data_IF_418616644676
#
_entry.id   IF_418616644676
#
_cell.length_a   1.000
_cell.length_b   1.000
_cell.length_c   1.000
_cell.angle_alpha   90.00
_cell.angle_beta   90.00
_cell.angle_gamma   90.00
#
_symmetry.space_group_name_H-M   'P 1'
#
loop_
_entity.id
_entity.type
_entity.pdbx_description
1 polymer ?
#
# COMPACT_ATOMS: atom_id res chain seq x y z
N UNK A 1 -42.60 -10.49 16.07
CA UNK A 1 -42.68 -11.50 15.37
C UNK A 1 -41.20 -11.29 14.44
N UNK A 2 -40.56 -12.59 15.23
CA UNK A 2 -39.00 -12.40 15.13
C UNK A 2 -38.84 -13.16 13.85
N UNK A 3 -37.88 -12.40 13.20
CA UNK A 3 -37.31 -12.88 11.47
C UNK A 3 -36.28 -13.57 12.06
N UNK A 4 -36.10 -15.22 12.54
CA UNK A 4 -35.14 -15.99 12.19
C UNK A 4 -34.29 -15.89 11.64
N UNK A 5 -33.06 -15.10 11.34
CA UNK A 5 -31.96 -15.29 9.82
C UNK A 5 -31.34 -16.40 10.28
N UNK A 6 -31.51 -17.53 9.28
CA UNK A 6 -31.15 -18.87 8.85
C UNK A 6 -29.89 -18.81 8.32
N UNK A 7 -29.03 -19.17 9.27
CA UNK A 7 -27.06 -19.07 8.92
C UNK A 7 -26.82 -20.12 8.18
N UNK A 8 -26.94 -19.82 6.80
CA UNK A 8 -27.11 -20.57 5.39
C UNK A 8 -26.02 -20.24 4.51
N UNK A 9 -25.38 -18.87 4.80
CA UNK A 9 -24.74 -18.31 3.53
C UNK A 9 -23.56 -17.51 4.26
N UNK A 10 -22.97 -17.75 5.72
CA UNK A 10 -21.63 -17.41 5.88
C UNK A 10 -20.24 -17.98 5.49
N UNK A 11 -20.10 -18.97 4.50
CA UNK A 11 -18.91 -19.67 4.22
C UNK A 11 -18.73 -19.18 2.50
N UNK A 12 -19.59 -18.64 1.72
CA UNK A 12 -19.89 -18.71 0.47
C UNK A 12 -18.45 -17.20 0.07
N UNK A 13 -18.58 -15.89 1.39
CA UNK A 13 -17.88 -14.79 0.93
C UNK A 13 -16.03 -15.45 1.32
N UNK A 14 -16.04 -16.02 2.32
CA UNK A 14 -14.53 -16.45 2.69
C UNK A 14 -14.21 -17.43 1.73
N UNK A 15 -14.94 -18.37 1.16
CA UNK A 15 -14.57 -19.59 0.09
C UNK A 15 -14.14 -18.09 -1.52
N UNK A 16 -14.68 -17.40 -1.49
CA UNK A 16 -14.55 -16.18 -2.52
C UNK A 16 -13.26 -15.69 -2.22
N UNK A 17 -12.90 -14.90 -1.00
CA UNK A 17 -12.02 -14.31 -0.63
C UNK A 17 -10.77 -15.25 -0.62
N UNK A 18 -10.81 -16.15 -0.39
CA UNK A 18 -9.98 -17.49 -0.01
C UNK A 18 -9.45 -18.41 -1.92
N UNK A 19 -10.86 -18.07 -2.74
CA UNK A 19 -10.16 -18.40 -4.05
C UNK A 19 -9.43 -16.73 -4.59
N UNK A 20 -9.82 -15.64 -4.69
CA UNK A 20 -9.81 -14.40 -4.80
C UNK A 20 -8.20 -14.15 -4.38
N UNK A 21 -7.49 -14.45 -3.44
CA UNK A 21 -6.43 -14.10 -2.28
C UNK A 21 -5.43 -15.90 -3.44
N UNK A 22 -6.11 -17.30 -3.37
CA UNK A 22 -5.75 -18.58 -4.16
C UNK A 22 -5.41 -17.95 -5.68
N UNK A 23 -6.39 -17.45 -5.96
CA UNK A 23 -5.99 -16.57 -7.82
C UNK A 23 -5.27 -15.50 -8.11
N UNK A 24 -4.85 -15.12 -7.10
CA UNK A 24 -4.14 -13.95 -7.13
C UNK A 24 -2.42 -14.72 -6.38
N UNK A 25 -2.48 -15.64 -5.83
CA UNK A 25 -1.49 -16.30 -5.20
C UNK A 25 -0.91 -17.05 -6.51
N UNK A 26 -2.16 -18.04 -7.21
CA UNK A 26 -1.97 -18.94 -8.67
C UNK A 26 -1.29 -18.21 -9.86
N UNK A 27 -1.92 -17.04 -9.80
CA UNK A 27 -1.27 -15.85 -11.06
C UNK A 27 0.52 -15.60 -10.45
N UNK A 28 0.42 -15.23 -9.13
CA UNK A 28 2.13 -15.20 -8.99
C UNK A 28 2.87 -16.59 -8.92
N UNK A 29 2.47 -17.63 -8.60
CA UNK A 29 3.21 -19.12 -8.99
C UNK A 29 3.28 -19.66 -10.20
N UNK A 30 2.23 -19.34 -11.26
CA UNK A 30 2.58 -19.55 -12.41
C UNK A 30 3.89 -18.59 -13.21
N UNK A 31 3.67 -17.44 -12.34
CA UNK A 31 5.29 -16.37 -12.85
C UNK A 31 6.38 -16.92 -12.18
N UNK A 32 6.47 -17.65 -11.56
CA UNK A 32 7.78 -18.64 -10.71
C UNK A 32 8.04 -19.70 -11.52
N UNK A 33 7.41 -20.39 -12.16
CA UNK A 33 7.93 -21.38 -12.97
C UNK A 33 8.98 -21.14 -13.70
N UNK A 34 10.50 -20.84 -12.72
CA UNK A 34 11.60 -20.93 -13.46
C UNK A 34 11.79 -22.07 -14.52
N UNK A 35 11.91 -21.26 -16.37
CA UNK A 35 12.17 -22.32 -17.52
C UNK A 35 13.14 -23.26 -16.87
N UNK A 36 12.98 -25.01 -16.94
CA UNK A 36 13.39 -26.15 -16.74
C UNK A 36 14.91 -25.62 -17.73
N UNK A 37 15.45 -25.39 -16.92
CA UNK A 37 17.63 -25.59 -18.04
C UNK A 37 17.31 -26.94 -18.71
N UNK A 38 17.82 -26.74 -19.76
CA UNK A 38 17.94 -28.29 -20.77
C UNK A 38 18.29 -29.14 -20.08
N UNK A 39 18.32 -30.89 -20.37
CA UNK A 39 18.84 -31.52 -19.56
C UNK A 39 20.93 -31.79 -20.02
N UNK A 40 20.97 -30.84 -21.07
CA UNK A 40 22.19 -30.63 -21.05
C UNK A 40 23.71 -29.87 -20.48
N UNK A 41 22.81 -29.46 -19.38
CA UNK A 41 24.45 -28.82 -18.78
C UNK A 41 23.94 -29.28 -17.16
N UNK A 42 23.58 -30.21 -16.97
CA UNK A 42 23.83 -31.02 -15.83
C UNK A 42 24.19 -32.43 -15.63
N UNK A 43 25.23 -32.10 -17.07
CA UNK A 43 26.53 -33.70 -17.36
C UNK A 43 27.50 -33.13 -17.38
N UNK A 44 28.39 -31.82 -17.04
CA UNK A 44 29.61 -31.35 -17.12
C UNK A 44 30.03 -30.88 -15.85
N UNK A 45 29.63 -31.65 -14.69
CA UNK A 45 31.03 -31.21 -13.63
C UNK A 45 31.37 -32.38 -12.53
N UNK A 46 31.54 -33.80 -13.00
CA UNK A 46 31.58 -34.52 -12.02
C UNK A 46 33.70 -34.31 -11.69
N UNK A 47 33.95 -33.94 -10.55
CA UNK A 47 35.26 -33.86 -10.66
C UNK A 47 36.02 -35.25 -9.70
N UNK A 48 36.14 -36.10 -10.66
CA UNK A 48 37.23 -37.10 -10.61
C UNK A 48 37.98 -37.03 -8.85
N UNK A 49 38.73 -37.36 -8.12
CA UNK A 49 39.13 -37.82 -7.14
C UNK A 49 40.47 -38.60 -7.25
N UNK A 50 41.34 -37.35 -7.80
CA UNK A 50 43.03 -38.33 -8.13
C UNK A 50 43.68 -37.93 -6.81
N UNK A 51 43.81 -38.40 -5.95
CA UNK A 51 45.12 -38.57 -4.80
C UNK A 51 46.03 -38.51 -5.05
N UNK A 52 46.95 -37.53 -5.09
CA UNK A 52 48.20 -37.60 -4.73
C UNK A 52 48.75 -36.94 -3.62
N UNK A 53 49.71 -37.83 -2.77
CA UNK A 53 50.40 -37.47 -1.81
C UNK A 53 51.86 -37.01 -1.92
N UNK A 54 52.62 -36.36 -0.87
CA UNK A 54 53.54 -35.51 -0.48
C UNK A 54 53.79 -34.37 -1.10
N UNK A 55 54.21 -33.41 -0.25
CA UNK A 55 55.12 -33.50 1.02
C UNK A 55 55.47 -32.31 1.55
N UNK A 56 55.54 -31.84 2.42
CA UNK A 56 56.69 -31.12 3.13
C UNK A 56 57.08 -29.86 2.69
N UNK A 57 56.87 -28.33 3.32
CA UNK A 57 57.77 -27.56 3.81
C UNK A 57 57.01 -26.13 4.58
N UNK A 58 57.56 -25.83 6.08
CA UNK A 58 57.00 -25.13 7.11
C UNK A 58 57.50 -23.86 6.13
N UNK A 59 56.69 -22.82 7.35
CA UNK A 59 56.01 -20.88 6.97
C UNK A 59 57.76 -20.16 7.15
N UNK A 60 57.19 -18.61 6.60
CA UNK A 60 57.52 -17.93 7.61
C UNK A 60 56.47 -17.04 8.14
N UNK A 61 56.34 -16.73 9.21
CA UNK A 61 55.02 -15.81 10.06
C UNK A 61 55.48 -14.17 9.31
N UNK A 62 54.12 -13.69 9.14
CA UNK A 62 54.42 -12.18 9.55
C UNK A 62 52.64 -11.61 9.44
N UNK A 63 52.52 -11.53 10.92
CA UNK A 63 51.07 -10.97 11.43
C UNK A 63 51.02 -9.29 10.74
N UNK A 64 50.09 -9.18 9.92
CA UNK A 64 49.84 -7.82 10.03
C UNK A 64 48.32 -7.62 10.23
N UNK A 65 48.03 -6.75 11.15
CA UNK A 65 46.66 -6.40 11.72
C UNK A 65 45.90 -5.71 10.37
N UNK A 66 44.95 -6.03 9.85
CA UNK A 66 43.96 -5.32 9.01
C UNK A 66 42.76 -4.77 10.08
N UNK A 67 42.38 -3.77 10.13
CA UNK A 67 41.48 -3.20 10.43
C UNK A 67 40.86 -2.56 9.47
N UNK A 68 39.58 -2.75 9.71
CA UNK A 68 38.07 -2.55 8.55
C UNK A 68 38.31 -0.96 8.61
N UNK A 69 38.51 -0.35 7.49
CA UNK A 69 38.16 1.11 7.12
C UNK A 69 36.70 0.38 6.48
N UNK A 70 35.67 0.87 6.54
CA UNK A 70 34.60 1.17 5.49
C UNK A 70 34.14 2.56 5.22
N UNK A 71 35.29 2.86 4.45
CA UNK A 71 35.05 4.07 3.50
C UNK A 71 35.24 4.16 2.26
N UNK A 72 34.97 4.06 1.32
CA UNK A 72 34.91 4.09 0.07
C UNK A 72 34.58 3.45 -1.15
N UNK A 73 33.49 3.23 -1.48
CA UNK A 73 33.48 2.80 -2.79
C UNK A 73 32.46 3.73 -3.62
N UNK A 74 31.57 4.72 -3.02
CA UNK A 74 30.98 5.58 -3.72
C UNK A 74 31.29 6.77 -4.14
N UNK A 75 32.66 6.87 -4.71
CA UNK A 75 32.83 7.80 -5.48
C UNK A 75 33.86 7.79 -6.62
N UNK A 76 32.70 7.61 -7.93
CA UNK A 76 33.18 7.59 -8.84
C UNK A 76 32.17 7.46 -10.00
N UNK A 77 31.21 8.28 -10.25
CA UNK A 77 30.22 8.03 -11.25
C UNK A 77 29.43 9.58 -11.15
N UNK A 78 30.18 10.61 -11.64
CA UNK A 78 29.59 12.21 -11.93
C UNK A 78 30.05 11.84 -13.14
N UNK A 79 28.77 11.11 -14.46
CA UNK A 79 29.08 11.94 -15.66
C UNK A 79 27.89 11.85 -16.12
N UNK A 80 27.19 12.14 -16.52
CA UNK A 80 26.16 12.57 -17.56
C UNK A 80 24.84 11.96 -17.48
N UNK A 81 23.81 11.77 -16.47
CA UNK A 81 22.78 11.58 -16.99
C UNK A 81 21.97 12.70 -17.64
N UNK A 82 21.26 13.27 -18.83
CA UNK A 82 20.24 14.17 -19.48
C UNK A 82 19.32 14.40 -18.16
N UNK A 83 18.66 15.27 -17.62
CA UNK A 83 17.77 15.78 -16.98
C UNK A 83 16.24 15.15 -17.71
N UNK A 84 15.52 13.88 -16.96
CA UNK A 84 14.17 13.49 -17.44
C UNK A 84 13.59 14.57 -17.40
N UNK A 85 12.61 15.20 -18.36
CA UNK A 85 11.82 16.06 -18.25
C UNK A 85 10.60 15.68 -18.15
N UNK A 86 9.80 16.43 -17.00
CA UNK A 86 8.60 16.19 -16.01
C UNK A 86 8.92 16.44 -14.18
N UNK A 87 10.21 16.38 -13.90
CA UNK A 87 10.03 16.46 -12.59
C UNK A 87 10.45 18.25 -12.55
N UNK A 88 9.28 18.38 -11.98
CA UNK A 88 9.65 20.25 -11.43
C UNK A 88 10.99 20.40 -11.03
N UNK A 89 12.21 20.82 -11.61
CA UNK A 89 13.13 21.30 -10.92
C UNK A 89 13.02 22.14 -9.93
N UNK A 90 13.04 21.70 -8.61
CA UNK A 90 13.63 22.49 -7.49
C UNK A 90 14.87 22.66 -7.03
N UNK A 91 15.53 23.89 -7.68
CA UNK A 91 16.69 24.00 -7.39
C UNK A 91 16.73 23.74 -5.58
N UNK A 92 18.26 23.29 -5.46
CA UNK A 92 18.01 23.12 -3.46
C UNK A 92 17.78 24.63 -2.94
N UNK A 93 17.28 24.56 -2.38
CA UNK A 93 16.60 25.91 -1.71
C UNK A 93 17.50 26.45 -1.05
N UNK A 94 18.37 27.78 -0.68
CA UNK A 94 18.88 27.77 0.40
C UNK A 94 17.55 28.20 1.61
N UNK A 95 17.89 27.96 2.79
CA UNK A 95 16.99 27.87 3.75
C UNK A 95 15.97 28.70 3.90
N UNK A 96 14.99 27.99 2.93
CA UNK A 96 13.68 28.77 3.03
C UNK A 96 12.57 28.93 4.03
N UNK A 97 12.33 29.90 4.19
CA UNK A 97 10.85 30.83 4.62
C UNK A 97 10.17 29.73 5.41
N UNK A 98 9.38 30.09 6.24
CA UNK A 98 8.62 29.49 6.94
C UNK A 98 7.36 28.71 5.47
N UNK A 99 7.32 29.43 4.79
CA UNK A 99 6.70 28.63 4.11
C UNK A 99 6.78 27.67 2.90
N UNK A 100 8.38 27.44 3.02
CA UNK A 100 9.32 26.27 2.02
C UNK A 100 9.32 24.99 3.27
N UNK A 101 9.21 25.70 4.88
CA UNK A 101 9.42 24.38 5.75
C UNK A 101 7.87 23.96 5.96
N UNK A 102 6.73 24.79 5.62
CA UNK A 102 5.38 24.28 5.35
C UNK A 102 5.15 22.95 3.80
N UNK A 103 5.43 23.70 2.91
CA UNK A 103 5.62 22.68 1.52
C UNK A 103 6.20 21.81 2.20
N UNK A 104 7.10 21.59 2.26
CA UNK A 104 8.15 20.61 2.84
C UNK A 104 7.32 19.82 3.90
N UNK A 105 6.85 19.83 4.79
CA UNK A 105 6.40 19.42 5.49
C UNK A 105 4.98 18.74 5.07
N UNK A 106 4.45 19.50 4.09
CA UNK A 106 2.75 18.92 3.55
C UNK A 106 3.42 17.94 2.45
N UNK A 107 4.70 17.99 1.57
CA UNK A 107 4.97 16.53 0.43
C UNK A 107 5.48 15.62 1.42
N UNK A 108 6.13 15.61 2.75
CA UNK A 108 6.43 14.84 3.54
C UNK A 108 5.07 13.69 4.06
N UNK A 109 4.11 14.38 4.10
CA UNK A 109 2.88 13.67 4.30
C UNK A 109 2.14 12.85 3.23
N UNK A 110 3.24 12.49 2.33
CA UNK A 110 2.64 12.30 0.92
C UNK A 110 1.08 12.27 0.46
N UNK A 111 0.70 13.74 -0.04
CA UNK A 111 -1.03 14.25 0.13
C UNK A 111 -1.79 13.21 -0.71
N UNK A 112 -1.33 12.84 -1.88
CA UNK A 112 -2.42 11.51 -2.57
C UNK A 112 -2.94 10.33 -1.51
N UNK A 113 -2.19 9.84 -0.42
CA UNK A 113 -2.42 9.16 0.55
C UNK A 113 -3.23 9.87 1.58
N UNK A 114 -2.99 10.69 1.76
CA UNK A 114 -4.23 11.28 2.52
C UNK A 114 -5.34 11.67 2.22
N UNK A 115 -5.43 11.99 0.95
CA UNK A 115 -6.57 11.97 0.59
C UNK A 115 -7.86 10.56 -0.23
N UNK A 116 -7.29 9.78 0.28
CA UNK A 116 -7.40 8.20 0.48
C UNK A 116 -7.72 8.31 1.63
N UNK A 117 -7.18 8.88 2.89
CA UNK A 117 -7.66 8.81 4.16
C UNK A 117 -8.99 9.02 4.81
N UNK A 118 -9.13 10.19 4.18
CA UNK A 118 -10.04 11.90 4.24
C UNK A 118 -10.96 11.23 3.65
N UNK A 119 -11.28 10.56 2.49
CA UNK A 119 -12.37 10.14 1.50
C UNK A 119 -13.35 8.79 2.14
N UNK A 120 -12.33 7.78 2.69
CA UNK A 120 -12.44 6.60 3.44
C UNK A 120 -13.43 7.33 4.99
N UNK A 121 -13.28 8.21 4.92
CA UNK A 121 -13.73 8.31 6.74
C UNK A 121 -14.62 9.25 6.32
N UNK A 122 -14.79 10.20 5.61
CA UNK A 122 -16.12 11.17 5.14
C UNK A 122 -16.98 10.13 4.87
N UNK A 123 -16.79 9.26 3.59
CA UNK A 123 -17.80 8.29 3.23
C UNK A 123 -18.01 7.03 4.00
N UNK A 124 -17.53 6.93 4.57
CA UNK A 124 -17.35 5.87 6.31
C UNK A 124 -18.67 6.39 6.88
N UNK A 125 -18.30 7.99 7.70
CA UNK A 125 -19.23 8.42 8.03
C UNK A 125 -20.60 8.99 7.51
N UNK A 126 -20.96 9.17 6.43
CA UNK A 126 -21.85 9.28 5.41
C UNK A 126 -22.64 8.51 5.40
N UNK A 127 -22.13 7.13 4.73
CA UNK A 127 -22.61 5.56 4.81
C UNK A 127 -23.21 5.02 6.53
N UNK A 128 -22.64 5.50 7.66
CA UNK A 128 -23.20 5.38 8.79
C UNK A 128 -25.08 6.35 9.22
N UNK A 129 -24.47 7.52 8.70
CA UNK A 129 -25.75 8.39 8.94
C UNK A 129 -26.88 8.11 7.74
N UNK A 130 -26.57 7.53 6.40
CA UNK A 130 -27.67 7.14 5.81
C UNK A 130 -28.21 5.90 6.21
N UNK A 131 -27.42 4.82 6.89
CA UNK A 131 -28.12 3.22 7.34
C UNK A 131 -29.09 4.05 8.49
N UNK A 132 -28.98 4.83 9.05
CA UNK A 132 -29.40 5.62 10.57
C UNK A 132 -29.98 6.99 10.27
N UNK A 133 -31.14 7.21 9.63
CA UNK A 133 -31.42 8.70 9.43
C UNK A 133 -31.83 9.36 10.90
N UNK A 134 -32.38 8.70 11.87
CA UNK A 134 -32.32 9.15 12.97
C UNK A 134 -30.78 10.15 13.89
N UNK A 135 -30.05 9.32 13.25
CA UNK A 135 -28.56 10.13 13.94
C UNK A 135 -28.55 11.84 12.67
N UNK A 136 -29.18 11.97 11.99
CA UNK A 136 -29.43 13.50 11.36
C UNK A 136 -29.82 14.81 12.43
N UNK A 137 -30.93 13.64 13.54
CA UNK A 137 -31.45 14.99 14.33
C UNK A 137 -30.82 15.64 15.28
N UNK A 138 -29.02 14.80 15.08
CA UNK A 138 -28.12 15.65 15.95
C UNK A 138 -26.85 15.02 15.62
N UNK A 139 -26.60 15.71 14.21
CA UNK A 139 -25.40 15.78 13.32
C UNK A 139 -23.79 16.39 14.07
N UNK A 140 -24.36 16.97 15.22
CA UNK A 140 -23.38 17.52 15.82
C UNK A 140 -22.14 16.77 16.81
N UNK A 141 -23.47 15.76 17.30
CA UNK A 141 -23.05 14.98 18.44
C UNK A 141 -22.08 14.18 18.19
N UNK A 142 -21.70 13.48 17.03
CA UNK A 142 -20.59 12.52 16.76
C UNK A 142 -19.11 13.40 16.41
N UNK A 143 -19.69 14.68 16.22
CA UNK A 143 -17.98 15.49 14.86
C UNK A 143 -17.01 15.33 15.90
N UNK A 144 -16.90 15.88 17.23
CA UNK A 144 -15.70 15.75 18.32
C UNK A 144 -14.93 14.55 17.56
N UNK A 145 -15.90 13.22 17.92
CA UNK A 145 -15.21 12.02 17.74
C UNK A 145 -14.67 12.06 16.07
N UNK A 146 -15.67 12.23 15.64
CA UNK A 146 -14.98 11.85 13.91
C UNK A 146 -14.02 12.78 13.96
N UNK A 147 -13.69 14.10 14.17
CA UNK A 147 -12.59 14.77 13.89
C UNK A 147 -11.53 14.09 14.86
N UNK A 148 -11.57 13.84 15.83
CA UNK A 148 -10.08 13.35 16.64
C UNK A 148 -10.20 12.19 15.67
N UNK A 149 -10.91 10.88 15.51
CA UNK A 149 -10.17 9.77 14.55
C UNK A 149 -9.34 9.96 13.28
N UNK A 150 -10.56 11.10 12.62
CA UNK A 150 -9.40 11.24 11.57
C UNK A 150 -7.99 11.91 11.96
N UNK A 151 -8.32 12.69 12.89
CA UNK A 151 -7.05 13.38 13.14
C UNK A 151 -5.81 11.76 13.63
N UNK A 152 -6.24 11.26 14.47
CA UNK A 152 -5.57 9.88 14.16
C UNK A 152 -5.38 9.37 12.99
N UNK A 153 -5.94 9.05 12.30
CA UNK A 153 -6.02 8.04 11.25
C UNK A 153 -4.89 9.46 10.30
N UNK A 154 -5.13 10.61 10.28
CA UNK A 154 -3.89 11.12 9.79
C UNK A 154 -2.22 11.12 10.38
N UNK A 155 -2.66 11.04 11.47
CA UNK A 155 -1.11 10.75 12.29
C UNK A 155 -0.56 9.42 12.08
N UNK A 156 -1.80 9.04 11.62
CA UNK A 156 -1.30 7.23 11.45
C UNK A 156 -0.66 7.09 9.96
N UNK A 157 -1.01 7.80 9.10
CA UNK A 157 -0.54 8.25 7.68
C UNK A 157 0.95 8.79 7.89
N UNK A 158 0.96 9.98 8.66
CA UNK A 158 2.32 10.71 8.93
C UNK A 158 3.75 9.73 9.18
N UNK A 159 2.97 9.21 10.20
CA UNK A 159 4.25 7.83 10.98
C UNK A 159 4.04 7.09 9.72
N UNK A 160 3.29 6.44 9.30
CA UNK A 160 3.94 5.31 8.22
C UNK A 160 4.71 5.65 6.87
N UNK A 161 3.93 6.79 6.38
CA UNK A 161 4.67 7.63 5.03
C UNK A 161 6.25 7.97 5.76
N UNK A 162 5.84 8.64 6.74
CA UNK A 162 7.77 9.32 6.88
C UNK A 162 8.59 8.40 7.18
N UNK A 163 8.24 7.67 8.21
CA UNK A 163 9.53 6.49 8.89
C UNK A 163 9.95 5.66 7.37
N UNK A 164 8.95 5.40 6.36
CA UNK A 164 9.36 5.21 5.10
C UNK A 164 10.14 5.83 4.45
N UNK A 165 10.13 6.92 4.43
CA UNK A 165 10.92 7.99 3.95
C UNK A 165 12.41 8.22 4.48
N UNK A 166 12.32 8.23 6.21
CA UNK A 166 13.47 7.72 6.77
C UNK A 166 14.35 7.01 6.74
N UNK A 167 13.75 6.01 6.30
CA UNK A 167 14.77 4.50 5.87
C UNK A 167 14.85 4.41 4.73
N UNK A 168 14.79 5.42 3.84
CA UNK A 168 14.61 4.84 2.07
C UNK A 168 15.26 5.99 1.24
N UNK A 169 15.64 7.22 2.25
CA UNK A 169 16.53 8.40 1.80
C UNK A 169 17.05 7.99 0.61
N UNK A 170 18.27 6.97 0.68
CA UNK A 170 18.77 6.95 -0.69
C UNK A 170 18.70 6.58 -1.93
N UNK A 171 17.73 5.07 -1.47
CA UNK A 171 16.78 4.95 -2.91
C UNK A 171 15.93 6.07 -3.60
N UNK A 172 15.33 6.78 -2.83
CA UNK A 172 14.37 7.99 -2.67
C UNK A 172 14.81 9.16 -3.53
N UNK A 173 16.09 9.24 -3.34
CA UNK A 173 17.15 10.06 -4.57
C UNK A 173 17.06 9.81 -5.77
N UNK A 174 16.53 8.71 -6.13
CA UNK A 174 16.50 8.29 -7.55
C UNK A 174 15.39 7.87 -8.36
N UNK A 175 14.70 7.59 -7.17
CA UNK A 175 13.42 7.43 -7.97
C UNK A 175 12.14 8.27 -7.34
N UNK A 176 12.60 9.04 -6.34
CA UNK A 176 11.50 10.37 -5.73
C UNK A 176 11.99 11.20 -5.52
N UNK A 177 13.20 11.80 -6.44
CA UNK A 177 14.40 13.22 -5.77
C UNK A 177 12.94 14.23 -5.43
N UNK A 178 11.81 14.27 -5.63
CA UNK A 178 10.96 15.67 -5.37
C UNK A 178 10.30 15.44 -3.16
N UNK A 179 11.18 13.92 -2.88
CA UNK A 179 10.16 13.89 -1.49
C UNK A 179 11.18 14.93 -0.76
N UNK A 180 11.26 15.42 -0.08
CA UNK A 180 11.79 16.48 0.87
C UNK A 180 13.27 15.98 1.64
N UNK A 181 13.10 14.51 1.59
CA UNK A 181 14.25 14.44 2.60
C UNK A 181 15.35 13.64 1.56
N UNK A 182 14.61 13.48 0.19
CA UNK A 182 15.55 12.55 -0.52
C UNK A 182 16.32 14.35 -1.37
N UNK A 183 15.28 15.27 -1.73
CA UNK A 183 15.75 16.72 -1.82
C UNK A 183 16.60 17.61 -0.97
N UNK A 184 16.84 16.88 0.25
CA UNK A 184 17.28 17.74 1.28
C UNK A 184 16.71 19.07 1.74
N UNK A 185 15.45 19.02 1.72
CA UNK A 185 14.53 20.15 1.73
C UNK A 185 14.07 20.00 4.00
N UNK A 186 14.08 18.87 4.25
CA UNK A 186 13.68 18.37 5.54
C UNK A 186 14.99 18.13 6.47
N UNK A 187 15.47 18.41 7.39
CA UNK A 187 16.54 17.55 7.61
C UNK A 187 16.06 16.45 8.71
N UNK A 188 17.19 15.64 8.65
CA UNK A 188 16.52 14.03 9.16
C UNK A 188 16.21 14.15 10.87
N UNK A 189 16.81 15.07 11.28
CA UNK A 189 15.78 14.93 13.04
C UNK A 189 14.70 15.86 13.08
N UNK A 190 14.28 17.02 12.08
CA UNK A 190 12.81 17.27 11.96
C UNK A 190 12.01 16.27 11.47
N UNK A 191 12.61 15.06 10.48
CA UNK A 191 11.17 14.19 10.13
C UNK A 191 10.80 13.16 11.40
N UNK A 192 12.08 12.79 12.33
CA UNK A 192 11.89 12.07 12.97
C UNK A 192 11.08 12.91 14.21
N UNK A 193 11.29 14.09 14.31
CA UNK A 193 10.15 14.70 15.60
C UNK A 193 9.21 14.36 15.04
N UNK A 194 8.97 15.06 13.56
CA UNK A 194 7.31 14.55 13.07
C UNK A 194 6.85 12.98 13.27
N UNK A 195 7.56 12.42 12.65
CA UNK A 195 6.91 10.74 13.10
C UNK A 195 6.41 10.48 14.48
N UNK A 196 7.53 10.85 15.67
CA UNK A 196 7.53 10.34 16.60
C UNK A 196 6.16 11.39 17.38
N UNK A 197 5.87 12.59 17.27
CA UNK A 197 5.01 13.50 17.80
C UNK A 197 3.55 12.52 16.52
N UNK A 198 3.37 12.01 15.34
CA UNK A 198 2.82 11.81 14.86
C UNK A 198 2.50 10.23 15.81
N UNK A 199 3.23 9.39 15.87
CA UNK A 199 2.77 7.96 16.74
C UNK A 199 2.13 8.34 17.74
N UNK A 200 2.55 9.26 18.70
CA UNK A 200 2.54 9.17 20.40
C UNK A 200 0.87 10.23 20.04
N UNK A 201 0.87 10.60 19.43
CA UNK A 201 -0.25 11.73 19.24
C UNK A 201 -1.67 11.07 18.90
N UNK A 202 -1.24 9.84 17.81
CA UNK A 202 -2.48 9.36 17.10
C UNK A 202 -2.70 7.89 18.48
N UNK A 203 -1.74 7.28 19.34
CA UNK A 203 -2.09 6.65 19.99
C UNK A 203 -2.82 6.79 21.04
N UNK A 204 -2.51 8.52 21.72
CA UNK A 204 -3.28 9.25 22.41
C UNK A 204 -4.74 9.26 22.41
N UNK A 205 -4.78 9.92 21.12
CA UNK A 205 -6.05 10.21 20.60
C UNK A 205 -7.05 8.88 20.58
N UNK A 206 -6.01 7.87 19.95
CA UNK A 206 -6.70 6.75 19.90
C UNK A 206 -7.21 5.66 21.37
N UNK A 207 -6.61 6.33 22.47
CA UNK A 207 -6.58 5.40 23.86
C UNK A 207 -7.57 6.14 24.41
N UNK A 208 -7.80 7.26 24.19
CA UNK A 208 -8.28 8.00 25.15
C UNK A 208 -10.06 8.38 24.52
N UNK A 209 -9.86 8.57 23.41
CA UNK A 209 -11.34 9.13 23.08
C UNK A 209 -12.23 7.58 22.39
N UNK A 210 -11.09 6.47 22.06
CA UNK A 210 -12.22 5.21 21.62
C UNK A 210 -12.06 4.14 22.28
N UNK A 211 -12.68 3.11 21.97
CA UNK A 211 -12.62 1.52 22.94
C UNK A 211 -11.62 1.06 22.42
N UNK A 212 -10.83 0.03 23.43
CA UNK A 212 -10.02 -0.87 23.14
C UNK A 212 -10.00 -1.70 21.97
N UNK A 213 -10.38 -1.69 21.25
CA UNK A 213 -10.98 -2.40 19.88
C UNK A 213 -9.79 -1.73 19.03
N UNK A 214 -10.43 -0.57 19.02
CA UNK A 214 -10.09 0.60 17.97
C UNK A 214 -8.41 0.80 18.30
N UNK A 215 -8.05 1.24 19.31
CA UNK A 215 -6.80 1.50 19.74
C UNK A 215 -6.20 0.44 19.52
N UNK A 216 -6.25 -0.77 19.88
CA UNK A 216 -5.55 -2.23 19.26
C UNK A 216 -5.50 -2.26 17.85
N UNK A 217 -6.41 -1.84 17.29
CA UNK A 217 -6.74 -1.89 16.27
C UNK A 217 -5.49 -0.65 15.42
N UNK A 218 -5.60 0.36 15.77
CA UNK A 218 -4.38 1.57 15.53
C UNK A 218 -3.09 1.01 15.89
N UNK A 219 -2.82 0.55 17.15
CA UNK A 219 -1.58 0.03 17.18
C UNK A 219 -0.90 -0.88 16.45
N UNK A 220 -1.75 -2.16 16.18
CA UNK A 220 -1.34 -2.69 14.96
C UNK A 220 -0.85 -2.31 14.01
N UNK A 221 -1.71 -1.38 13.12
CA UNK A 221 -1.26 -0.36 12.31
C UNK A 221 0.03 0.02 12.23
N UNK A 222 0.12 0.85 13.37
CA UNK A 222 1.24 1.51 13.64
C UNK A 222 2.72 0.72 13.53
N UNK A 223 2.67 -0.87 14.53
CA UNK A 223 3.23 -1.95 14.62
C UNK A 223 3.63 -2.35 13.20
N UNK A 224 2.54 -2.62 12.37
CA UNK A 224 2.68 -3.10 11.05
C UNK A 224 3.67 -2.17 9.96
N UNK A 225 3.51 -0.50 10.19
CA UNK A 225 4.07 0.29 9.52
C UNK A 225 5.67 0.38 9.91
N UNK A 226 5.80 0.12 10.73
CA UNK A 226 7.11 -0.55 11.55
C UNK A 226 7.96 -1.20 11.17
N UNK A 227 7.13 -2.16 11.03
CA UNK A 227 7.58 -3.65 10.45
C UNK A 227 8.11 -3.83 8.98
N UNK A 228 7.29 -2.95 8.51
CA UNK A 228 7.38 -2.62 7.08
C UNK A 228 8.52 -1.81 6.52
N UNK A 229 9.06 -1.48 6.95
CA UNK A 229 9.97 0.03 7.30
C UNK A 229 11.37 0.06 7.70
N UNK A 230 10.90 -0.65 9.05
CA UNK A 230 12.49 -1.00 9.76
C UNK A 230 12.83 -1.91 10.04
N UNK A 231 14.63 -2.31 9.61
CA UNK A 231 15.83 -3.40 9.81
C UNK A 231 15.33 -3.32 11.66
N UNK A 232 15.28 -4.65 11.59
CA UNK A 232 16.12 -6.32 10.69
C UNK A 232 15.07 -6.85 9.71
N UNK A 233 13.52 -6.27 10.01
CA UNK A 233 12.55 -7.24 9.72
C UNK A 233 12.05 -6.39 8.37
N UNK A 234 11.93 -5.34 8.09
CA UNK A 234 11.98 -4.92 6.83
C UNK A 234 11.13 -5.93 5.95
N UNK A 235 9.83 -5.93 6.23
CA UNK A 235 8.91 -6.35 5.35
C UNK A 235 8.59 -6.08 3.85
N UNK A 236 9.15 -5.06 3.19
CA UNK A 236 8.60 -4.20 2.35
C UNK A 236 9.74 -5.01 1.13
N UNK A 237 11.13 -5.74 1.65
CA UNK A 237 11.44 -6.39 0.58
C UNK A 237 10.58 -7.62 0.10
N UNK A 238 10.43 -8.08 0.84
CA UNK A 238 8.85 -9.31 0.58
C UNK A 238 7.99 -8.93 0.09
N UNK A 239 7.68 -8.78 -1.06
CA UNK A 239 6.88 -8.65 -2.21
C UNK A 239 5.00 -8.80 -1.64
N UNK A 240 5.20 -9.91 -1.25
CA UNK A 240 3.45 -10.50 -0.75
C UNK A 240 3.68 -10.37 0.85
N UNK A 241 4.34 -10.09 1.44
CA UNK A 241 4.32 -9.60 2.66
C UNK A 241 3.92 -7.94 2.91
N UNK A 242 5.03 -7.09 1.70
CA UNK A 242 4.47 -6.20 1.17
C UNK A 242 3.02 -5.66 0.86
N UNK A 243 2.75 -6.57 -0.13
CA UNK A 243 1.03 -6.46 -0.37
C UNK A 243 0.13 -6.63 0.78
N UNK A 244 0.12 -7.97 1.29
CA UNK A 244 -0.78 -8.28 2.68
C UNK A 244 -0.40 -7.04 3.92
N UNK A 245 0.64 -6.57 4.33
CA UNK A 245 0.37 -5.57 5.08
C UNK A 245 -0.59 -4.38 4.84
N UNK A 246 -0.07 -3.81 3.51
CA UNK A 246 -1.15 -2.65 2.95
C UNK A 246 -2.29 -3.01 2.61
N UNK A 247 -2.31 -4.11 2.07
CA UNK A 247 -4.39 -4.68 2.14
C UNK A 247 -4.86 -4.54 3.46
N UNK A 248 -4.14 -5.49 4.31
CA UNK A 248 -4.66 -5.34 6.08
C UNK A 248 -4.98 -3.89 6.51
N UNK A 249 -3.50 -2.90 6.76
CA UNK A 249 -4.14 -1.53 7.33
C UNK A 249 -4.77 -1.17 6.16
N UNK A 250 -4.78 -0.68 4.74
CA UNK A 250 -5.35 0.18 3.78
C UNK A 250 -6.94 -0.43 3.43
N UNK A 251 -6.79 -1.56 3.27
CA UNK A 251 -8.47 -2.24 2.83
C UNK A 251 -9.34 -2.51 4.01
N UNK A 252 -8.58 -3.48 4.78
CA UNK A 252 -9.21 -4.19 6.07
C UNK A 252 -9.35 -2.95 7.34
N UNK A 253 -8.67 -2.73 7.59
CA UNK A 253 -8.27 -1.76 9.27
C UNK A 253 -8.89 -0.78 8.82
N UNK A 254 -8.85 -0.02 7.90
CA UNK A 254 -9.21 1.06 7.99
C UNK A 254 -11.25 1.48 7.24
N UNK A 255 -11.33 0.22 6.62
CA UNK A 255 -12.67 0.76 6.45
C UNK A 255 -13.62 0.01 7.56
N UNK A 256 -13.17 -1.34 8.09
CA UNK A 256 -13.84 -1.34 9.62
C UNK A 256 -13.63 -0.58 10.47
N UNK A 257 -12.26 0.20 10.71
CA UNK A 257 -12.18 0.72 11.52
C UNK A 257 -12.76 1.89 12.07
N UNK A 258 -13.30 2.90 10.72
CA UNK A 258 -13.97 3.91 10.32
C UNK A 258 -15.03 3.74 10.99
N UNK A 259 -15.47 2.64 10.06
CA UNK A 259 -17.48 1.82 10.13
C UNK A 259 -17.83 1.87 11.69
N UNK A 260 -16.81 0.96 12.45
CA UNK A 260 -16.65 0.52 13.64
C UNK A 260 -17.23 2.08 14.85
N UNK A 261 -16.00 2.70 14.69
CA UNK A 261 -15.54 3.58 15.74
C UNK A 261 -17.00 4.78 15.23
N UNK A 262 -17.26 5.12 14.09
CA UNK A 262 -18.46 5.87 13.73
C UNK A 262 -20.09 5.09 14.58
N UNK A 263 -20.18 3.73 14.11
CA UNK A 263 -21.37 3.43 15.06
C UNK A 263 -21.11 3.39 16.69
N UNK A 264 -19.88 3.43 17.22
CA UNK A 264 -19.51 3.89 18.62
C UNK A 264 -19.79 5.08 18.94
N UNK A 265 -18.99 6.19 18.23
CA UNK A 265 -19.60 7.47 18.62
C UNK A 265 -21.08 7.89 18.44
N UNK A 266 -21.64 7.03 17.33
CA UNK A 266 -23.52 7.52 17.74
C UNK A 266 -23.86 6.80 18.65
N UNK A 267 -23.69 6.28 19.75
CA UNK A 267 -24.00 4.90 20.75
C UNK A 267 -24.34 3.70 20.31
N UNK A 268 -24.40 2.96 18.78
CA UNK A 268 -24.76 2.19 18.39
C UNK A 268 -24.40 1.24 18.41
N UNK A 269 -24.95 0.07 18.65
CA UNK A 269 -23.80 -1.10 18.72
C UNK A 269 -23.46 -1.88 17.66
N UNK A 270 -22.44 -1.95 17.37
CA UNK A 270 -21.36 -2.43 16.00
C UNK A 270 -22.54 -3.82 15.63
N UNK A 271 -22.92 -3.85 13.87
CA UNK A 271 -23.37 -5.04 13.71
C UNK A 271 -22.70 -5.28 12.15
N UNK A 272 -22.23 -6.35 11.97
CA UNK A 272 -21.99 -6.78 10.35
C UNK A 272 -23.32 -6.07 9.45
N UNK A 273 -22.74 -5.57 8.52
CA UNK A 273 -23.93 -5.98 7.11
C UNK A 273 -23.28 -5.87 5.74
N UNK A 274 -24.28 -6.39 4.84
CA UNK A 274 -23.50 -6.91 3.70
C UNK A 274 -22.82 -5.63 3.21
N UNK A 275 -23.17 -4.43 3.20
CA UNK A 275 -22.48 -2.96 2.41
C UNK A 275 -21.30 -3.12 2.88
N UNK A 276 -20.91 -3.00 4.71
CA UNK A 276 -19.23 -2.67 5.48
C UNK A 276 -18.76 -4.27 4.77
N UNK A 277 -19.55 -5.33 4.83
CA UNK A 277 -18.33 -6.49 4.60
C UNK A 277 -18.26 -6.56 2.95
N UNK A 278 -18.79 -5.80 1.92
CA UNK A 278 -18.83 -5.86 0.41
C UNK A 278 -17.44 -4.78 0.39
N UNK A 279 -17.76 -3.52 1.10
CA UNK A 279 -16.48 -2.17 0.78
C UNK A 279 -15.39 -2.96 1.34
N UNK A 280 -15.01 -3.30 2.94
CA UNK A 280 -14.01 -3.73 3.02
C UNK A 280 -13.23 -5.42 2.50
N UNK A 281 -13.79 -5.95 1.81
CA UNK A 281 -13.46 -6.73 1.08
C UNK A 281 -12.94 -6.23 0.00
N UNK A 282 -13.93 -5.76 -0.94
CA UNK A 282 -13.59 -5.05 -2.36
C UNK A 282 -12.14 -3.76 -1.85
N UNK A 283 -12.23 -3.10 -0.82
CA UNK A 283 -11.12 -2.18 -1.07
C UNK A 283 -9.50 -3.03 -0.16
N UNK A 284 -9.86 -4.20 0.35
CA UNK A 284 -8.86 -4.63 0.83
C UNK A 284 -7.76 -5.64 -0.53
N UNK A 285 -9.19 -6.18 -1.47
CA UNK A 285 -8.41 -6.48 -2.69
C UNK A 285 -7.26 -5.23 -3.67
N UNK A 286 -8.57 -4.13 -3.50
CA UNK A 286 -7.96 -3.04 -4.48
C UNK A 286 -7.05 -2.16 -3.68
N UNK A 287 -6.56 -2.35 -2.68
CA UNK A 287 -5.47 -1.74 -1.62
C UNK A 287 -4.11 -2.76 -1.82
N UNK A 288 -3.97 -4.38 -2.18
CA UNK A 288 -3.25 -5.63 -2.63
C UNK A 288 -3.15 -4.83 -3.45
N UNK A 289 -3.76 -4.20 -4.97
CA UNK A 289 -3.00 -3.98 -6.29
C UNK A 289 -2.76 -2.88 -5.92
N UNK A 290 -3.08 -2.15 -5.33
CA UNK A 290 -2.24 -0.48 -5.74
C UNK A 290 -0.80 -0.72 -4.96
N UNK A 291 -0.61 -2.16 -3.95
CA UNK A 291 0.65 -2.11 -3.19
C UNK A 291 1.61 -3.03 -4.14
N UNK A 292 0.92 -3.67 -5.23
CA UNK A 292 1.97 -4.15 -6.35
C UNK A 292 2.18 -3.28 -6.97
N UNK A 293 1.31 -2.74 -7.69
CA UNK A 293 1.22 -1.26 -8.91
C UNK A 293 2.06 -0.22 -8.22
N UNK A 294 2.53 -0.32 -7.42
CA UNK A 294 3.01 1.23 -6.82
C UNK A 294 4.66 0.74 -7.42
N UNK A 295 5.47 -0.39 -7.26
CA UNK A 295 6.71 -0.40 -7.98
C UNK A 295 6.77 -0.30 -9.58
N UNK A 296 5.92 -0.25 -10.39
CA UNK A 296 5.95 -0.49 -11.86
C UNK A 296 6.18 1.08 -12.21
N UNK A 297 6.26 2.30 -11.41
CA UNK A 297 6.92 3.86 -12.05
C UNK A 297 8.30 3.88 -11.94
N UNK A 298 8.88 2.73 -10.90
CA UNK A 298 10.21 2.60 -10.10
C UNK A 298 10.96 1.87 -10.81
N UNK A 299 10.41 1.09 -11.65
CA UNK A 299 11.39 -0.17 -12.04
C UNK A 299 12.62 -0.15 -12.39
N UNK A 300 12.96 1.06 -13.10
CA UNK A 300 14.12 1.43 -13.93
C UNK A 300 14.75 1.73 -12.88
N UNK A 301 14.74 2.39 -11.70
CA UNK A 301 15.70 3.11 -10.36
C UNK A 301 15.86 1.40 -9.50
N UNK A 302 14.70 0.60 -9.03
CA UNK A 302 15.02 -0.54 -8.42
C UNK A 302 16.13 -1.58 -8.99
N UNK A 303 16.14 -1.48 -10.72
CA UNK A 303 16.84 -2.27 -11.05
C UNK A 303 17.93 -2.33 -11.31
N UNK A 304 18.70 -0.58 -11.55
CA UNK A 304 20.02 0.16 -10.79
C UNK A 304 20.16 -0.09 -9.52
N UNK A 305 19.30 -0.04 -8.59
CA UNK A 305 19.93 -0.51 -7.19
C UNK A 305 19.73 -2.13 -6.78
N UNK A 306 19.55 -2.70 -7.12
CA UNK A 306 19.23 -4.30 -7.69
C UNK A 306 18.42 -4.87 -6.18
N UNK A 307 17.04 -3.79 -6.16
CA UNK A 307 15.66 -4.00 -5.45
C UNK A 307 14.96 -5.37 -6.27
N UNK A 308 14.77 -6.01 -5.85
CA UNK A 308 13.59 -7.10 -6.08
C UNK A 308 12.45 -6.80 -5.93
N UNK A 309 11.70 -6.28 -6.82
CA UNK A 309 10.03 -6.07 -6.50
C UNK A 309 9.64 -7.10 -7.77
N UNK A 310 8.15 -7.46 -7.53
CA UNK A 310 7.46 -7.98 -8.82
C UNK A 310 7.36 -7.24 -10.05
N UNK A 311 7.91 -5.98 -9.98
CA UNK A 311 7.74 -5.07 -11.43
C UNK A 311 8.75 -5.72 -11.90
N UNK A 312 10.14 -5.43 -11.14
CA UNK A 312 11.27 -5.70 -12.10
C UNK A 312 11.60 -7.46 -12.23
N UNK A 313 11.31 -8.57 -11.58
CA UNK A 313 11.07 -9.61 -11.58
C UNK A 313 10.20 -10.06 -12.71
N UNK A 314 8.92 -9.47 -12.55
CA UNK A 314 8.08 -10.10 -13.64
C UNK A 314 7.72 -9.62 -14.83
N UNK A 315 8.28 -7.94 -15.01
CA UNK A 315 7.71 -7.15 -15.67
C UNK A 315 6.82 -6.28 -16.05
N UNK A 316 6.96 -5.32 -16.27
CA UNK A 316 5.49 -3.80 -16.08
C UNK A 316 4.51 -4.47 -16.92
N UNK A 317 4.65 -4.62 -17.99
CA UNK A 317 3.67 -5.39 -19.25
C UNK A 317 2.70 -6.60 -18.30
N UNK A 318 3.33 -7.35 -17.47
CA UNK A 318 2.71 -8.85 -16.80
C UNK A 318 1.80 -8.09 -15.39
N UNK A 319 2.60 -7.15 -15.30
CA UNK A 319 2.33 -6.88 -13.47
C UNK A 319 1.08 -5.97 -13.81
N UNK A 320 1.00 -4.91 -14.88
CA UNK A 320 -0.48 -4.07 -15.13
C UNK A 320 -1.30 -5.01 -15.54
N UNK A 321 -0.96 -6.04 -16.52
CA UNK A 321 -1.98 -6.64 -16.79
C UNK A 321 -2.80 -7.90 -15.67
N UNK A 322 -1.90 -8.34 -14.24
CA UNK A 322 -2.30 -8.72 -13.82
C UNK A 322 -3.27 -7.62 -12.47
N UNK A 323 -2.76 -6.83 -12.39
CA UNK A 323 -3.58 -5.87 -11.66
C UNK A 323 -4.83 -5.29 -12.20
N UNK A 324 -5.39 -4.79 -13.42
CA UNK A 324 -6.14 -4.44 -14.16
C UNK A 324 -6.84 -6.45 -14.28
N UNK A 325 -6.68 -7.01 -14.26
CA UNK A 325 -7.01 -8.87 -14.30
C UNK A 325 -8.01 -8.91 -13.06
N UNK A 326 -7.19 -8.52 -11.91
CA UNK A 326 -7.74 -8.80 -10.68
C UNK A 326 -9.08 -7.68 -10.16
N UNK A 327 -8.69 -5.92 -10.74
CA UNK A 327 -9.21 -5.16 -10.46
C UNK A 327 -10.67 -5.27 -10.96
N UNK A 328 -10.88 -6.17 -12.76
CA UNK A 328 -11.54 -6.00 -13.34
C UNK A 328 -12.61 -7.35 -13.05
N UNK A 329 -12.16 -8.52 -12.02
CA UNK A 329 -12.81 -9.50 -11.44
C UNK A 329 -13.21 -8.64 -10.22
N UNK A 330 -12.34 -8.19 -9.54
CA UNK A 330 -13.33 -7.23 -8.37
C UNK A 330 -14.39 -6.31 -8.55
N UNK A 331 -14.63 -5.63 -9.96
CA UNK A 331 -15.68 -4.98 -10.38
C UNK A 331 -16.97 -6.19 -11.39
N UNK A 332 -16.51 -7.38 -11.66
CA UNK A 332 -16.89 -8.32 -12.09
C UNK A 332 -18.06 -9.14 -10.76
N UNK A 333 -17.47 -8.98 -9.48
CA UNK A 333 -17.39 -9.52 -8.49
C UNK A 333 -19.08 -8.85 -7.49
N UNK A 334 -18.53 -7.28 -7.58
CA UNK A 334 -19.45 -6.51 -7.50
C UNK A 334 -20.86 -6.17 -8.23
N UNK A 335 -20.86 -6.35 -10.00
CA UNK A 335 -21.74 -6.39 -10.33
C UNK A 335 -22.87 -7.43 -10.30
N UNK A 336 -22.18 -8.66 -9.85
CA UNK A 336 -22.81 -9.79 -10.02
C UNK A 336 -23.17 -10.35 -8.08
N UNK A 337 -22.75 -9.35 -7.56
CA UNK A 337 -23.81 -9.08 -6.04
C UNK A 337 -24.70 -8.48 -6.33
N UNK A 338 -24.46 -7.46 -7.28
CA UNK A 338 -26.02 -5.87 -7.18
C UNK A 338 -27.02 -7.01 -7.67
N UNK A 339 -26.79 -8.08 -8.65
CA UNK A 339 -27.65 -8.79 -9.40
C UNK A 339 -28.26 -9.77 -8.48
N UNK A 340 -27.92 -10.87 -7.88
CA UNK A 340 -27.98 -11.89 -6.95
C UNK A 340 -28.86 -11.56 -5.95
N UNK A 341 -28.59 -10.19 -5.38
CA UNK A 341 -29.00 -9.63 -4.25
C UNK A 341 -30.18 -8.28 -4.20
N UNK A 342 -30.35 -8.64 -5.32
CA UNK A 342 -31.44 -7.24 -6.06
C UNK A 342 -32.48 -7.31 -4.51
N UNK A 343 -32.70 -7.97 -4.46
CA UNK A 343 -34.00 -8.14 -2.93
C UNK A 343 -33.78 -7.47 -1.69
N UNK A 344 -32.63 -6.65 -0.86
CA UNK A 344 -32.52 -6.40 0.14
C UNK A 344 -31.35 -5.13 0.39
N UNK A 345 -30.02 -5.54 0.40
CA UNK A 345 -29.07 -4.77 0.90
C UNK A 345 -28.92 -3.72 0.32
N UNK A 346 -28.54 -3.92 -0.96
CA UNK A 346 -27.93 -3.30 -1.52
C UNK A 346 -28.78 -2.16 -2.96
N UNK A 347 -28.70 -1.10 -3.55
CA UNK A 347 -28.68 -0.01 -4.39
C UNK A 347 -28.77 -1.13 -5.74
N UNK A 348 -29.43 -1.68 -6.40
CA UNK A 348 -28.90 -2.61 -7.74
C UNK A 348 -28.44 -1.42 -8.85
N UNK A 349 -29.28 -0.13 -8.90
CA UNK A 349 -28.63 0.05 -10.06
C UNK A 349 -27.20 1.22 -9.83
N UNK A 350 -26.69 1.31 -8.55
CA UNK A 350 -25.60 1.27 -8.06
C UNK A 350 -24.39 1.04 -8.26
N UNK A 351 -25.14 -0.56 -7.74
CA UNK A 351 -24.16 -1.50 -7.50
C UNK A 351 -24.02 -2.32 -9.19
N UNK A 352 -24.92 -2.61 -9.89
CA UNK A 352 -24.40 -2.69 -11.27
C UNK A 352 -24.19 -1.61 -12.06
N UNK A 353 -24.90 -0.42 -12.19
CA UNK A 353 -24.56 0.77 -13.24
C UNK A 353 -23.29 1.35 -12.91
N UNK A 354 -22.79 1.53 -11.62
CA UNK A 354 -21.58 2.03 -10.79
C UNK A 354 -20.37 1.13 -10.96
N UNK A 355 -20.05 -0.13 -10.71
CA UNK A 355 -18.99 -0.45 -11.21
C UNK A 355 -18.89 -1.43 -12.48
N UNK A 356 -19.89 -1.62 -13.39
CA UNK A 356 -19.55 -1.91 -14.66
C UNK A 356 -19.21 -0.02 -15.68
N UNK A 357 -19.59 0.65 -15.31
CA UNK A 357 -18.89 2.55 -15.35
C UNK A 357 -17.31 2.59 -14.76
N UNK A 358 -17.42 1.73 -13.70
CA UNK A 358 -15.96 2.11 -12.95
C UNK A 358 -14.85 1.08 -13.94
N UNK A 359 -15.55 -0.72 -14.05
CA UNK A 359 -14.86 -1.70 -14.53
C UNK A 359 -14.73 -1.33 -16.32
N UNK A 360 -15.26 -0.39 -17.21
CA UNK A 360 -15.15 -0.01 -18.04
C UNK A 360 -14.06 1.14 -18.58
N UNK A 361 -13.99 2.17 -17.46
CA UNK A 361 -13.16 3.22 -17.04
C UNK A 361 -11.49 1.95 -17.18
N UNK A 362 -11.19 1.10 -16.29
CA UNK A 362 -10.06 0.66 -16.29
C UNK A 362 -9.89 -0.29 -17.47
N UNK A 363 -10.80 -0.59 -17.96
CA UNK A 363 -10.25 -1.58 -19.38
C UNK A 363 -9.53 -0.09 -20.37
N UNK A 364 -10.86 1.01 -20.16
CA UNK A 364 -10.59 2.11 -21.12
C UNK A 364 -8.77 2.45 -20.99
N UNK A 365 -8.35 2.45 -19.28
CA UNK A 365 -6.94 3.00 -19.02
C UNK A 365 -6.07 1.92 -19.29
N UNK A 366 -6.45 1.16 -19.61
CA UNK A 366 -5.20 -0.43 -19.26
C UNK A 366 -5.13 -0.37 -20.97
N UNK A 367 -6.16 -0.39 -21.77
CA UNK A 367 -5.82 -0.24 -23.18
C UNK A 367 -5.22 0.99 -24.11
N UNK A 368 -4.52 2.02 -23.00
CA UNK A 368 -3.70 2.72 -23.68
C UNK A 368 -2.54 2.56 -22.74
N UNK A 369 -1.97 1.51 -22.30
CA UNK A 369 -1.10 1.70 -21.19
C UNK A 369 0.10 1.15 -22.46
N UNK A 370 0.76 2.07 -22.60
CA UNK A 370 2.32 2.05 -23.36
C UNK A 370 2.95 1.45 -22.03
N UNK A 371 3.67 -0.10 -22.40
CA UNK A 371 4.56 -0.41 -20.97
C UNK A 371 6.14 0.32 -21.14
N UNK A 372 6.39 0.60 -22.02
CA UNK A 372 8.06 0.70 -22.39
C UNK A 372 8.34 2.54 -22.24
N UNK A 373 6.95 3.29 -22.02
CA UNK A 373 6.99 4.78 -21.71
C UNK A 373 6.52 4.78 -19.81
N UNK A 374 7.34 5.61 -19.86
CA UNK A 374 7.57 5.61 -17.90
C UNK A 374 6.13 6.85 -17.72
N UNK A 375 6.02 7.48 -18.55
CA UNK A 375 4.93 8.84 -18.87
C UNK A 375 3.47 7.78 -18.80
N UNK A 376 3.40 6.85 -19.28
CA UNK A 376 2.63 6.05 -19.50
C UNK A 376 2.21 4.98 -18.50
N UNK A 377 3.17 4.59 -18.07
CA UNK A 377 2.86 3.57 -16.31
C UNK A 377 2.93 4.36 -15.53
N UNK A 378 3.01 5.76 -15.53
CA UNK A 378 2.74 6.74 -13.99
C UNK A 378 1.21 7.43 -14.54
N UNK A 379 1.00 7.39 -15.85
CA UNK A 379 -0.88 7.82 -15.67
C UNK A 379 -1.06 6.39 -15.42
N UNK A 380 -0.91 5.27 -15.90
CA UNK A 380 -2.06 4.16 -15.68
C UNK A 380 -1.62 3.83 -13.71
N UNK A 381 -1.09 3.54 -13.18
CA UNK A 381 -0.87 4.16 -11.57
C UNK A 381 -1.73 5.14 -11.05
N UNK A 382 -1.71 6.25 -11.72
CA UNK A 382 -2.21 7.36 -11.46
C UNK A 382 -4.06 6.73 -11.73
N UNK A 383 -4.43 6.66 -12.65
CA UNK A 383 -5.56 6.06 -12.78
C UNK A 383 -6.19 4.83 -11.87
N UNK A 384 -5.10 4.09 -11.40
CA UNK A 384 -5.59 3.06 -10.13
C UNK A 384 -6.01 4.08 -9.00
N UNK A 385 -5.48 4.93 -8.60
CA UNK A 385 -6.13 5.92 -7.48
C UNK A 385 -7.23 6.44 -7.62
N UNK A 386 -7.34 6.88 -9.16
CA UNK A 386 -8.43 7.62 -9.40
C UNK A 386 -9.74 6.74 -9.26
N UNK A 387 -9.88 5.47 -9.88
CA UNK A 387 -10.73 4.58 -9.30
C UNK A 387 -10.84 3.90 -7.56
N UNK A 388 -9.55 3.97 -7.36
CA UNK A 388 -9.71 3.70 -5.58
C UNK A 388 -10.44 4.60 -4.77
N UNK A 389 -10.60 6.11 -5.77
CA UNK A 389 -11.47 7.51 -4.94
C UNK A 389 -12.88 7.30 -5.49
N UNK A 390 -12.71 7.10 -6.87
CA UNK A 390 -14.49 7.26 -7.26
C UNK A 390 -14.87 5.97 -6.72
N UNK A 391 -14.39 4.69 -6.17
CA UNK A 391 -15.12 3.81 -5.41
C UNK A 391 -15.18 4.22 -4.08
N UNK A 392 -14.88 4.86 -3.41
CA UNK A 392 -15.15 5.61 -2.08
C UNK A 392 -16.41 6.84 -2.16
N UNK A 393 -16.17 7.34 -3.16
CA UNK A 393 -17.44 8.25 -3.76
C UNK A 393 -18.86 7.18 -3.80
N UNK A 394 -18.61 6.31 -4.61
CA UNK A 394 -19.93 5.22 -4.52
C UNK A 394 -20.32 4.47 -3.71
N UNK A 395 -19.43 3.88 -2.59
CA UNK A 395 -19.96 4.00 -1.17
C UNK A 395 -20.61 4.01 -0.10
N UNK A 396 -21.10 5.09 -0.21
CA UNK A 396 -22.37 5.44 0.49
C UNK A 396 -23.70 5.58 -0.03
N UNK A 397 -23.30 4.66 -1.30
CA UNK A 397 -24.73 5.22 -2.35
C UNK A 397 -25.48 3.31 -2.16
N UNK A 398 -24.65 2.57 -2.02
CA UNK A 398 -24.42 1.30 -2.38
C UNK A 398 -25.70 0.68 -1.58
#
# INVERSE_FOLDING_TARGET
MAIQWTTRSAAAPGLLLALLLLVVMAATTHAFVLPSLPPSVLARHSPSLVVHSSSSRRPPSSFSSFSPSSSSIYSTATAGAAPLEGGLNVPPSKQGGVRDKLDALYRFTRPHTIRGTILASLMGVLRCFLEHPKAFANPLQPLPRALLGLLALLCGNVFIVGINQIYDVEIDKVNKPFLPLAAQRMSGKAAWAVVVAACVGGLAITKTAFSPLIFNMYAAGILAGTLYSVPPFYFKRFPLVAAATIAFVRGFSLNFGVYYAVREALGIPFAWNPIVLFITRFMTVFAAVIAVSKDLPDTEGDRKYDVQTFATRVGVKNIARGAAAVLFLNYVSAIVQGVVNSGGAFRQWVMVGGHTLLAALLVQRYSRLEPEKLSSIKAFYKSIWDLFYLEYVLYPFL
#
